data_IF_105969471846
#
_entry.id   IF_105969471846
#
_cell.length_a   1.000
_cell.length_b   1.000
_cell.length_c   1.000
_cell.angle_alpha   90.00
_cell.angle_beta   90.00
_cell.angle_gamma   90.00
#
_symmetry.space_group_name_H-M   'P 1'
#
loop_
_entity.id
_entity.type
_entity.pdbx_description
1 polymer ?
#
# COMPACT_ATOMS: atom_id res chain seq x y z
N UNK A 1 12.50 9.99 -11.18
CA UNK A 1 11.90 8.78 -11.64
C UNK A 1 12.83 7.16 -12.02
N UNK A 2 13.87 7.11 -12.54
CA UNK A 2 14.96 6.29 -12.72
C UNK A 2 15.95 6.21 -11.38
N UNK A 3 16.00 7.35 -10.71
CA UNK A 3 16.43 7.67 -9.48
C UNK A 3 16.23 6.57 -8.68
N UNK A 4 14.79 6.67 -8.61
CA UNK A 4 13.59 5.91 -7.57
C UNK A 4 13.72 5.04 -7.62
N UNK A 5 13.28 3.96 -9.35
CA UNK A 5 13.71 2.78 -9.56
C UNK A 5 14.65 2.01 -9.46
N UNK A 6 16.04 2.64 -9.01
CA UNK A 6 17.29 1.81 -9.05
C UNK A 6 17.66 2.07 -7.04
N UNK A 7 16.62 2.93 -6.16
CA UNK A 7 16.44 2.68 -4.69
C UNK A 7 15.79 1.71 -4.29
N UNK A 8 14.40 1.32 -5.08
CA UNK A 8 14.08 0.34 -4.93
C UNK A 8 14.55 -0.91 -5.50
N UNK A 9 15.93 -0.93 -6.48
CA UNK A 9 16.26 -1.75 -6.98
C UNK A 9 17.30 -2.57 -6.15
N UNK A 10 18.36 -1.60 -5.74
CA UNK A 10 19.43 -1.85 -4.76
C UNK A 10 19.23 -2.17 -3.56
N UNK A 11 18.18 -1.75 -2.52
CA UNK A 11 17.85 -2.20 -1.41
C UNK A 11 18.06 -3.30 -1.49
N UNK A 12 18.42 -3.74 -0.08
CA UNK A 12 18.61 -4.79 0.65
C UNK A 12 16.56 -5.39 0.41
N UNK A 13 16.93 -7.23 -0.24
CA UNK A 13 15.68 -7.83 -0.19
C UNK A 13 15.27 -8.50 0.85
N UNK A 14 13.74 -8.82 1.21
CA UNK A 14 13.49 -9.97 1.71
C UNK A 14 12.23 -10.63 0.51
N UNK A 15 11.96 -11.65 1.31
CA UNK A 15 10.81 -12.91 0.19
C UNK A 15 10.10 -12.92 1.69
N UNK A 16 8.59 -12.65 1.29
CA UNK A 16 7.83 -13.77 2.09
C UNK A 16 6.58 -13.97 1.16
N UNK A 17 5.80 -14.86 1.66
CA UNK A 17 5.16 -15.68 1.14
C UNK A 17 3.64 -15.12 1.86
N UNK A 18 2.75 -15.66 0.70
CA UNK A 18 1.64 -15.78 0.63
C UNK A 18 0.89 -17.00 1.31
N UNK A 19 -0.16 -17.33 2.08
CA UNK A 19 -0.74 -18.63 2.70
C UNK A 19 -0.66 -19.60 1.37
N UNK A 20 -1.08 -19.33 0.52
CA UNK A 20 -0.98 -20.63 -0.92
C UNK A 20 0.72 -20.77 -1.18
N UNK A 21 1.92 -20.30 -0.37
CA UNK A 21 3.27 -20.84 -0.82
C UNK A 21 3.98 -19.99 -2.00
N UNK A 22 2.86 -18.68 -2.59
CA UNK A 22 3.76 -18.18 -3.69
C UNK A 22 4.83 -16.80 -2.88
N UNK A 23 6.16 -16.85 -3.38
CA UNK A 23 7.05 -16.34 -2.81
C UNK A 23 7.01 -14.59 -4.04
N UNK A 24 7.11 -13.10 -3.02
CA UNK A 24 7.06 -12.13 -3.13
C UNK A 24 8.22 -11.62 -2.49
N UNK A 25 9.33 -10.73 -3.82
CA UNK A 25 10.40 -10.07 -3.10
C UNK A 25 9.98 -8.72 -2.83
N UNK A 26 10.37 -8.13 -2.04
CA UNK A 26 10.41 -6.59 -1.36
C UNK A 26 11.20 -5.70 -0.95
N UNK A 27 11.57 -5.02 -0.91
CA UNK A 27 12.70 -4.15 -0.43
C UNK A 27 12.39 -4.52 1.34
N UNK A 28 13.53 -4.24 1.70
CA UNK A 28 14.13 -4.86 3.62
C UNK A 28 13.27 -3.61 4.24
N UNK A 29 12.05 -3.58 5.40
CA UNK A 29 11.40 -2.44 5.81
C UNK A 29 10.12 -2.59 4.86
N UNK A 30 9.96 -3.37 3.76
CA UNK A 30 8.37 -2.87 3.39
C UNK A 30 6.74 -3.48 4.31
N UNK A 31 5.94 -2.91 4.23
CA UNK A 31 4.96 -2.79 5.23
C UNK A 31 3.64 -3.68 4.17
N UNK A 32 2.79 -4.16 4.96
CA UNK A 32 1.72 -5.28 4.43
C UNK A 32 0.79 -4.31 2.69
N UNK A 33 1.22 -3.06 3.04
CA UNK A 33 0.65 -2.02 1.60
C UNK A 33 1.48 -2.16 0.69
N UNK A 34 2.54 -2.50 0.99
CA UNK A 34 3.75 -2.48 -0.46
C UNK A 34 3.49 -4.17 -0.75
N UNK A 35 3.22 -5.15 0.12
CA UNK A 35 3.10 -6.74 -0.20
C UNK A 35 1.86 -6.26 -1.05
N UNK A 36 0.88 -5.91 -0.39
CA UNK A 36 -0.90 -5.80 -1.32
C UNK A 36 -1.07 -5.08 -2.81
N UNK A 37 -0.32 -4.11 -2.59
CA UNK A 37 0.09 -3.51 -4.20
C UNK A 37 1.00 -4.40 -5.08
N UNK A 38 1.79 -5.17 -4.71
CA UNK A 38 2.68 -6.05 -5.45
C UNK A 38 2.26 -7.21 -6.34
N UNK A 39 0.97 -7.94 -5.20
CA UNK A 39 0.13 -8.84 -5.26
C UNK A 39 -0.39 -8.22 -7.26
N UNK A 40 -1.46 -7.21 -6.48
CA UNK A 40 -2.33 -6.80 -7.62
C UNK A 40 -2.49 -4.50 -7.26
N UNK A 41 -3.00 -4.09 -7.87
CA UNK A 41 -3.47 -2.99 -7.69
C UNK A 41 -4.22 -2.49 -7.03
N UNK A 42 -5.41 -3.55 -7.53
CA UNK A 42 -6.80 -3.19 -7.26
C UNK A 42 -6.70 -3.96 -5.27
N UNK A 43 -6.25 -5.10 -5.23
CA UNK A 43 -5.77 -5.62 -3.82
C UNK A 43 -5.34 -4.41 -2.70
N UNK A 44 -4.01 -3.87 -3.30
CA UNK A 44 -2.92 -2.52 -2.82
C UNK A 44 -4.64 -1.37 -2.33
N UNK A 45 -5.48 -0.89 -3.44
CA UNK A 45 -6.26 0.16 -2.95
C UNK A 45 -7.38 -0.43 -2.13
N UNK A 46 -7.73 -1.59 -2.15
CA UNK A 46 -8.72 -2.17 -1.24
C UNK A 46 -8.19 -2.81 0.48
N UNK A 47 -7.12 -2.92 0.92
CA UNK A 47 -6.66 -3.46 1.78
C UNK A 47 -6.78 -2.72 3.33
N UNK A 48 -7.44 -3.76 4.19
CA UNK A 48 -8.00 -3.18 5.49
C UNK A 48 -7.37 -3.67 6.94
N UNK A 49 -6.80 -4.85 6.12
CA UNK A 49 -6.13 -5.11 7.27
C UNK A 49 -4.76 -6.86 6.53
N UNK A 50 -4.10 -7.01 7.81
CA UNK A 50 -3.26 -8.12 7.16
C UNK A 50 -3.09 -8.71 8.49
N UNK A 51 -2.74 -10.22 7.97
CA UNK A 51 -2.05 -10.74 9.16
C UNK A 51 -0.74 -11.35 8.82
N UNK A 52 -0.16 -11.22 10.07
CA UNK A 52 1.34 -11.80 9.85
C UNK A 52 1.69 -13.04 10.22
N UNK A 53 1.85 -14.42 9.39
CA UNK A 53 2.14 -15.79 10.82
C UNK A 53 0.77 -16.09 11.66
N UNK A 54 -0.38 -15.37 10.80
CA UNK A 54 -1.63 -15.56 11.27
C UNK A 54 -2.12 -14.96 12.24
N UNK A 55 -1.49 -13.98 12.57
CA UNK A 55 -1.87 -13.00 13.86
C UNK A 55 -1.84 -11.10 13.35
N UNK A 56 -3.29 -10.58 13.27
CA UNK A 56 -3.84 -9.33 13.13
C UNK A 56 -2.74 -8.66 13.18
N UNK A 57 -1.74 -7.60 12.16
CA UNK A 57 -0.85 -6.77 12.51
C UNK A 57 -1.37 -5.40 11.86
N UNK A 58 -0.68 -4.61 12.27
CA UNK A 58 -1.06 -2.81 11.47
C UNK A 58 -0.44 -2.80 10.14
N UNK A 59 -1.19 -2.06 9.30
CA UNK A 59 -0.37 -1.92 8.15
C UNK A 59 0.67 -1.30 7.78
N UNK A 60 1.33 -0.87 9.01
CA UNK A 60 2.38 0.06 9.39
C UNK A 60 3.73 -0.89 9.37
N UNK A 61 2.83 -2.34 9.62
CA UNK A 61 4.31 -3.73 10.40
C UNK A 61 4.92 -3.10 9.35
N UNK A 62 6.79 -3.67 9.85
CA UNK A 62 7.64 -4.09 8.95
C UNK A 62 7.35 -5.60 8.72
N UNK A 63 7.91 -5.92 7.66
CA UNK A 63 7.50 -7.38 7.50
C UNK A 63 9.15 -7.75 7.07
N UNK A 64 9.53 -9.02 7.85
CA UNK A 64 10.41 -9.47 8.11
C UNK A 64 10.78 -10.65 6.73
N UNK A 65 12.30 -11.11 6.52
CA UNK A 65 12.06 -12.46 5.72
C UNK A 65 11.95 -13.40 6.11
N UNK A 66 10.59 -14.39 5.19
CA UNK A 66 10.27 -15.23 5.66
C UNK A 66 8.92 -15.30 6.16
N UNK A 67 8.15 -14.52 6.66
CA UNK A 67 6.86 -14.17 6.96
C UNK A 67 5.85 -14.54 5.70
N UNK A 68 4.63 -14.97 6.48
CA UNK A 68 3.93 -15.39 5.67
C UNK A 68 2.60 -14.41 5.95
N UNK A 69 2.65 -13.99 4.68
CA UNK A 69 1.61 -12.65 4.59
C UNK A 69 0.15 -12.98 4.28
N UNK A 70 -1.52 -12.60 4.94
CA UNK A 70 -2.01 -12.57 4.22
C UNK A 70 -3.22 -11.52 4.38
N UNK A 71 -3.78 -10.65 3.14
CA UNK A 71 -4.06 -9.83 2.95
C UNK A 71 -5.66 -9.68 3.49
N UNK A 72 -6.16 -8.91 4.17
CA UNK A 72 -7.47 -8.65 3.93
C UNK A 72 -8.15 -7.53 3.33
N UNK A 73 -9.28 -7.26 2.61
CA UNK A 73 -9.25 -6.60 1.38
C UNK A 73 -10.91 -6.43 2.29
N UNK A 74 -11.49 -4.91 1.93
CA UNK A 74 -12.96 -4.87 2.08
C UNK A 74 -13.21 -3.77 0.86
N UNK A 75 -14.49 -3.46 -0.18
CA UNK A 75 -14.92 -3.09 -0.75
C UNK A 75 -14.89 -1.51 -0.43
N UNK A 76 -15.02 -0.92 0.66
CA UNK A 76 -15.11 0.33 1.36
C UNK A 76 -13.75 0.66 1.59
N UNK A 77 -12.58 -0.20 1.42
CA UNK A 77 -11.46 0.58 1.91
C UNK A 77 -10.81 1.36 0.68
N UNK A 78 -10.34 1.94 0.64
CA UNK A 78 -9.26 2.89 0.09
C UNK A 78 -7.96 3.77 0.73
N UNK A 79 -7.04 4.02 -0.34
CA UNK A 79 -5.67 4.23 0.26
C UNK A 79 -6.06 5.93 0.72
N UNK A 80 -5.18 6.19 1.59
CA UNK A 80 -5.59 7.85 2.58
C UNK A 80 -3.78 8.50 2.51
N UNK A 81 -3.78 9.50 2.65
CA UNK A 81 -2.24 10.13 3.27
C UNK A 81 -1.12 9.43 3.85
N UNK A 82 -2.48 8.73 5.07
CA UNK A 82 -1.11 8.46 5.86
C UNK A 82 -0.73 6.89 5.25
N UNK A 83 -1.34 6.27 4.41
CA UNK A 83 -0.68 5.15 4.26
C UNK A 83 0.94 5.45 3.47
N UNK A 84 0.80 6.80 3.16
CA UNK A 84 2.25 7.36 2.30
C UNK A 84 3.24 7.17 3.62
N UNK A 85 3.04 7.18 5.06
CA UNK A 85 4.13 7.30 6.07
C UNK A 85 4.63 5.94 6.37
N UNK A 86 3.79 5.07 5.82
CA UNK A 86 4.15 3.42 5.70
C UNK A 86 4.71 2.54 5.07
N UNK A 87 3.86 3.35 3.41
CA UNK A 87 4.19 2.33 2.06
C UNK A 87 5.46 3.15 1.62
N UNK A 88 6.99 1.64 1.30
CA UNK A 88 8.21 2.16 1.00
C UNK A 88 8.17 2.01 -0.57
N UNK A 89 7.42 0.80 -1.55
CA UNK A 89 7.95 1.15 -2.69
C UNK A 89 7.50 2.06 -3.75
N UNK A 90 8.28 2.25 -4.72
CA UNK A 90 7.73 3.38 -5.59
C UNK A 90 6.38 3.26 -6.66
N UNK A 91 6.04 1.43 -6.22
CA UNK A 91 4.72 1.38 -6.99
C UNK A 91 3.72 1.60 -5.91
N UNK A 92 3.82 1.04 -4.98
CA UNK A 92 2.90 1.43 -3.72
C UNK A 92 2.54 3.13 -3.71
N UNK A 93 3.12 3.85 -3.67
CA UNK A 93 3.39 5.22 -3.33
C UNK A 93 2.80 6.05 -4.42
N UNK A 94 2.72 5.55 -5.99
CA UNK A 94 2.49 5.95 -6.93
C UNK A 94 1.04 5.77 -7.16
N UNK A 95 0.80 4.51 -6.41
CA UNK A 95 -0.79 4.53 -6.79
C UNK A 95 -1.77 5.27 -5.97
N UNK A 96 -0.93 5.32 -4.22
CA UNK A 96 -1.87 5.86 -3.58
C UNK A 96 -1.64 7.07 -2.92
N UNK A 97 -0.39 7.78 -4.18
CA UNK A 97 -0.69 9.57 -4.26
C UNK A 97 -1.43 9.69 -5.42
N UNK A 98 -1.75 9.10 -6.26
CA UNK A 98 -2.96 9.04 -7.64
C UNK A 98 -4.09 9.37 -6.92
N UNK A 99 -4.15 8.29 -6.20
CA UNK A 99 -5.50 8.16 -5.43
C UNK A 99 -6.07 8.92 -4.61
N UNK A 100 -5.29 9.33 -3.93
CA UNK A 100 -5.40 10.42 -2.89
C UNK A 100 -5.58 12.31 -3.77
N UNK A 101 -4.72 12.21 -4.45
CA UNK A 101 -4.47 13.62 -5.33
C UNK A 101 -6.14 13.82 -5.98
N UNK A 102 -6.49 12.58 -6.91
CA UNK A 102 -7.57 12.37 -7.51
C UNK A 102 -8.96 12.60 -6.37
N UNK A 103 -9.01 12.00 -5.33
CA UNK A 103 -10.28 12.19 -4.74
C UNK A 103 -9.79 13.77 -3.58
N UNK A 104 -9.07 14.10 -3.39
CA UNK A 104 -9.01 15.22 -2.85
C UNK A 104 -8.98 16.21 -3.86
N UNK A 105 -8.89 16.77 -4.87
CA UNK A 105 -9.38 17.62 -5.99
C UNK A 105 -10.91 17.86 -5.88
N UNK A 106 -11.78 16.00 -6.22
CA UNK A 106 -12.88 15.71 -6.15
C UNK A 106 -13.76 16.33 -5.64
N UNK A 107 -13.42 16.08 -3.71
CA UNK A 107 -13.63 16.83 -2.70
C UNK A 107 -13.67 18.28 -2.76
N UNK A 108 -12.64 18.87 -2.98
CA UNK A 108 -12.41 20.40 -2.79
C UNK A 108 -13.29 21.25 -4.05
N UNK A 109 -13.50 20.54 -5.11
CA UNK A 109 -14.38 20.61 -6.43
C UNK A 109 -16.05 20.85 -5.45
N UNK A 110 -16.64 19.83 -4.86
CA UNK A 110 -17.69 19.38 -4.01
C UNK A 110 -17.71 20.44 -2.91
N UNK A 111 -17.46 20.62 -2.59
CA UNK A 111 -16.88 21.45 -1.69
C UNK A 111 -17.30 23.26 -1.83
N UNK A 112 -16.96 23.45 -2.46
CA UNK A 112 -16.65 24.49 -3.32
C UNK A 112 -18.18 24.98 -3.52
N UNK A 113 -18.49 24.01 -4.22
CA UNK A 113 -19.80 24.16 -5.20
C UNK A 113 -21.08 24.31 -3.75
N UNK A 114 -20.63 23.58 -2.64
CA UNK A 114 -21.48 23.90 -1.74
C UNK A 114 -21.14 25.24 -1.25
N UNK A 115 -19.87 25.95 -1.32
CA UNK A 115 -20.35 26.91 -0.87
C UNK A 115 -20.37 28.18 -1.91
N UNK A 116 -20.65 27.73 -2.96
CA UNK A 116 -21.23 29.08 -3.86
C UNK A 116 -22.84 28.91 -3.97
N UNK A 117 -23.53 27.45 -3.54
CA UNK A 117 -24.67 27.63 -3.65
C UNK A 117 -25.40 28.30 -2.43
N UNK A 118 -24.68 29.05 -1.60
CA UNK A 118 -25.11 29.62 -0.66
C UNK A 118 -25.03 30.91 -1.19
#
# INVERSE_FOLDING_TARGET
>A
FMQNLRMDFFKDRIFVFTPKGDVLDLPEDACPIDFAYAVHSDIGDHISGAKINGKMMPLSTKLAVNDIVEIITRSEAHPTSKWLDYALTTMARKHIKAYVEEHSLLNKYIWNRFKTAK
#
